data_IF_274156073360
#
_entry.id   IF_274156073360
#
_cell.length_a   1.000
_cell.length_b   1.000
_cell.length_c   1.000
_cell.angle_alpha   90.00
_cell.angle_beta   90.00
_cell.angle_gamma   90.00
#
_symmetry.space_group_name_H-M   'P 1'
#
loop_
_entity.id
_entity.type
_entity.pdbx_description
1 polymer ?
#
# COMPACT_ATOMS: atom_id res chain seq x y z
N UNK A 1 -19.46 -13.69 -15.08
CA UNK A 1 -17.44 -13.93 -15.38
C UNK A 1 -17.33 -13.99 -16.88
N UNK A 2 -16.40 -13.41 -17.56
CA UNK A 2 -16.37 -13.34 -19.29
C UNK A 2 -14.95 -13.80 -19.57
N UNK A 3 -14.57 -14.22 -20.39
CA UNK A 3 -13.45 -14.44 -21.07
C UNK A 3 -13.19 -13.55 -22.21
N UNK A 4 -12.43 -12.75 -22.48
CA UNK A 4 -12.50 -11.76 -23.30
C UNK A 4 -10.87 -11.65 -24.37
N UNK A 5 -11.38 -10.89 -25.19
CA UNK A 5 -9.73 -10.95 -25.52
C UNK A 5 -9.96 -9.27 -25.80
N UNK A 6 -8.37 -8.53 -25.94
CA UNK A 6 -8.48 -6.83 -25.43
C UNK A 6 -8.15 -6.72 -27.45
N UNK A 7 -8.60 -5.88 -27.74
CA UNK A 7 -8.44 -5.34 -29.00
C UNK A 7 -6.98 -4.82 -29.35
N UNK A 8 -6.55 -4.77 -30.17
CA UNK A 8 -4.75 -4.80 -30.68
C UNK A 8 -4.45 -3.34 -30.70
N UNK A 9 -5.23 -2.52 -31.23
CA UNK A 9 -5.28 -1.03 -30.95
C UNK A 9 -5.39 -0.50 -29.85
N UNK A 10 -6.15 -0.54 -29.18
CA UNK A 10 -6.76 -0.33 -27.64
C UNK A 10 -5.42 -1.04 -26.74
N UNK A 11 -4.59 -2.25 -27.14
CA UNK A 11 -3.76 -2.41 -26.31
C UNK A 11 -2.67 -1.62 -26.84
N UNK A 12 -2.07 -1.16 -27.93
CA UNK A 12 -0.94 -0.67 -28.20
C UNK A 12 -0.87 1.14 -28.01
N UNK A 13 -2.25 1.52 -28.22
CA UNK A 13 -2.53 3.05 -27.51
C UNK A 13 -2.09 2.89 -25.82
N UNK A 14 -2.52 2.41 -25.30
CA UNK A 14 -2.91 2.35 -23.94
C UNK A 14 -1.33 1.76 -22.89
N UNK A 15 -0.96 0.92 -23.93
CA UNK A 15 0.22 0.51 -22.98
C UNK A 15 1.80 0.63 -23.67
N UNK A 16 1.61 1.18 -24.91
CA UNK A 16 2.70 1.37 -26.30
C UNK A 16 4.17 1.80 -25.82
N UNK A 17 3.63 2.99 -24.21
CA UNK A 17 4.92 3.29 -23.83
C UNK A 17 5.63 2.52 -22.95
N UNK A 18 4.64 1.53 -22.27
CA UNK A 18 5.37 0.20 -21.58
C UNK A 18 6.15 -0.46 -22.33
N UNK A 19 5.48 -1.25 -23.17
CA UNK A 19 5.90 -1.98 -24.80
C UNK A 19 7.13 -1.89 -25.56
N UNK A 20 7.52 -0.47 -25.75
CA UNK A 20 8.95 0.25 -25.61
C UNK A 20 9.46 0.31 -24.92
N UNK A 21 9.78 -0.48 -23.59
CA UNK A 21 10.42 -0.34 -22.36
C UNK A 21 11.35 -2.02 -22.76
N UNK A 22 12.25 -1.81 -22.58
CA UNK A 22 13.36 -2.96 -22.39
C UNK A 22 13.12 -3.82 -21.43
N UNK A 23 12.55 -5.24 -21.64
CA UNK A 23 12.00 -5.78 -20.50
C UNK A 23 10.81 -5.46 -19.87
N UNK A 24 10.00 -4.71 -20.37
CA UNK A 24 8.72 -5.23 -19.92
C UNK A 24 7.92 -6.65 -19.33
N UNK A 25 7.30 -6.49 -18.37
CA UNK A 25 6.40 -7.42 -18.47
C UNK A 25 5.08 -7.74 -18.85
N UNK A 26 4.73 -6.65 -19.48
CA UNK A 26 3.12 -6.54 -20.17
C UNK A 26 3.31 -8.03 -21.29
N UNK A 27 2.27 -8.82 -21.02
CA UNK A 27 2.10 -10.10 -22.07
C UNK A 27 1.88 -9.65 -23.90
N UNK A 28 2.58 -10.14 -24.50
CA UNK A 28 2.25 -9.48 -26.13
C UNK A 28 0.56 -10.26 -26.15
N UNK A 29 0.05 -9.30 -26.70
CA UNK A 29 -1.56 -9.20 -26.95
C UNK A 29 -2.35 -10.26 -27.77
N UNK A 30 -0.90 -10.90 -28.76
CA UNK A 30 -1.07 -11.78 -29.52
C UNK A 30 -1.76 -11.35 -31.18
N UNK A 31 -1.82 -9.79 -31.68
CA UNK A 31 -2.74 -9.53 -32.56
C UNK A 31 -4.37 -9.37 -31.85
N UNK A 32 -4.37 -8.86 -30.92
CA UNK A 32 -5.97 -9.27 -30.22
C UNK A 32 -6.29 -10.74 -29.87
N UNK A 33 -5.28 -11.89 -29.76
CA UNK A 33 -6.28 -13.27 -29.82
C UNK A 33 -5.57 -13.59 -28.51
N UNK A 34 -5.21 -12.89 -27.64
CA UNK A 34 -4.72 -13.27 -26.36
C UNK A 34 -6.30 -13.46 -25.22
N UNK A 35 -6.43 -14.62 -25.00
CA UNK A 35 -7.58 -14.45 -23.88
C UNK A 35 -7.33 -14.40 -22.70
N UNK A 36 -8.41 -13.04 -21.57
CA UNK A 36 -7.93 -12.84 -20.60
C UNK A 36 -9.55 -13.40 -19.76
N UNK A 37 -9.11 -13.44 -18.54
CA UNK A 37 -10.39 -14.26 -17.59
C UNK A 37 -10.51 -13.07 -16.73
N UNK A 38 -11.80 -12.35 -17.09
CA UNK A 38 -11.98 -11.08 -16.88
C UNK A 38 -12.76 -11.40 -15.52
N UNK A 39 -11.78 -11.09 -14.25
CA UNK A 39 -12.35 -10.61 -12.65
C UNK A 39 -13.64 -9.57 -12.44
N UNK A 40 -14.23 -9.46 -12.03
CA UNK A 40 -15.47 -8.94 -11.45
C UNK A 40 -14.78 -7.81 -10.74
N UNK A 41 -15.43 -6.60 -11.27
CA UNK A 41 -14.59 -4.83 -10.75
C UNK A 41 -13.91 -4.84 -9.28
N UNK A 42 -12.61 -4.77 -9.33
CA UNK A 42 -11.90 -4.43 -8.59
C UNK A 42 -12.08 -3.55 -7.79
N UNK A 43 -12.92 -2.28 -8.18
CA UNK A 43 -12.90 -1.24 -7.66
C UNK A 43 -14.20 -0.53 -8.17
N UNK A 44 -14.50 0.47 -8.01
CA UNK A 44 -15.49 1.44 -9.02
C UNK A 44 -15.48 2.10 -9.99
N UNK A 45 -13.96 1.96 -10.38
CA UNK A 45 -13.53 2.40 -11.64
C UNK A 45 -12.90 1.68 -12.58
N UNK A 46 -12.25 0.28 -12.19
CA UNK A 46 -11.22 -0.64 -12.98
C UNK A 46 -11.97 -1.95 -12.74
N UNK A 47 -11.20 -3.06 -13.71
CA UNK A 47 -11.74 -4.32 -14.11
C UNK A 47 -9.83 -4.41 -13.87
N UNK A 48 -9.71 -6.52 -13.01
CA UNK A 48 -8.85 -6.82 -13.25
C UNK A 48 -8.96 -8.51 -15.06
N UNK A 49 -7.87 -7.71 -15.73
CA UNK A 49 -7.78 -9.13 -16.58
C UNK A 49 -6.72 -9.91 -16.56
N UNK A 50 -6.91 -11.14 -16.50
CA UNK A 50 -6.28 -12.24 -15.94
C UNK A 50 -5.37 -12.92 -17.43
N UNK A 51 -4.12 -12.66 -17.85
CA UNK A 51 -4.01 -13.50 -19.04
C UNK A 51 -3.95 -15.25 -18.63
N UNK A 52 -4.58 -15.39 -20.13
CA UNK A 52 -3.97 -16.97 -20.09
C UNK A 52 -2.66 -17.21 -20.84
N UNK A 53 -2.05 -17.87 -19.79
CA UNK A 53 -0.25 -18.52 -20.46
C UNK A 53 -0.66 -19.82 -20.74
N UNK A 54 0.09 -20.13 -21.71
CA UNK A 54 0.64 -21.85 -21.87
C UNK A 54 1.61 -22.19 -21.31
N UNK A 55 2.55 -21.39 -20.92
CA UNK A 55 4.13 -21.78 -20.86
C UNK A 55 4.08 -20.95 -19.01
N UNK A 56 3.77 -21.00 -18.52
CA UNK A 56 3.39 -20.50 -17.02
C UNK A 56 4.26 -21.16 -16.05
N UNK A 57 5.05 -21.72 -16.30
CA UNK A 57 6.24 -23.00 -15.80
C UNK A 57 6.88 -22.15 -14.66
N UNK A 58 7.28 -21.02 -14.83
CA UNK A 58 8.11 -19.98 -13.92
C UNK A 58 7.36 -18.77 -13.29
N UNK A 59 5.82 -19.13 -13.21
CA UNK A 59 5.09 -18.12 -12.19
C UNK A 59 4.53 -19.37 -11.21
N UNK A 60 5.37 -18.87 -9.71
CA UNK A 60 4.93 -19.66 -8.54
C UNK A 60 3.75 -20.16 -8.55
N UNK A 61 3.28 -21.67 -8.21
CA UNK A 61 1.69 -21.61 -7.75
C UNK A 61 1.38 -20.68 -7.03
N UNK A 62 1.80 -19.89 -6.38
CA UNK A 62 1.07 -19.02 -5.32
C UNK A 62 0.51 -17.90 -5.71
N UNK A 63 0.96 -17.84 -7.00
CA UNK A 63 0.60 -16.44 -8.00
C UNK A 63 0.09 -17.29 -9.41
N UNK A 64 -0.36 -18.28 -9.20
CA UNK A 64 -1.10 -19.09 -10.55
C UNK A 64 -1.79 -20.24 -10.16
N UNK A 65 -3.18 -20.34 -11.14
CA UNK A 65 -4.42 -20.90 -10.76
C UNK A 65 -3.75 -21.80 -12.43
N UNK A 66 -3.73 -23.29 -12.34
CA UNK A 66 -3.22 -24.43 -13.32
C UNK A 66 -4.64 -24.22 -13.82
N UNK A 67 -4.27 -24.87 -15.22
CA UNK A 67 -5.78 -25.40 -16.36
C UNK A 67 -5.21 -26.43 -16.69
N UNK A 68 -4.01 -27.28 -16.68
CA UNK A 68 -3.65 -28.57 -16.81
C UNK A 68 -4.74 -29.69 -17.03
N UNK A 69 -5.73 -29.82 -16.09
CA UNK A 69 -6.79 -30.53 -16.25
C UNK A 69 -7.80 -30.44 -17.25
N UNK A 70 -8.03 -28.94 -17.95
CA UNK A 70 -8.93 -28.98 -18.82
C UNK A 70 -7.89 -28.53 -20.53
N UNK A 71 -7.00 -28.18 -20.23
CA UNK A 71 -5.95 -28.30 -21.60
C UNK A 71 -4.52 -28.91 -21.36
N UNK A 72 -4.63 -30.12 -21.50
CA UNK A 72 -3.33 -31.14 -20.86
C UNK A 72 -2.90 -31.27 -21.97
N UNK A 73 -3.10 -30.89 -23.19
CA UNK A 73 -2.08 -30.97 -24.30
C UNK A 73 -1.12 -29.94 -24.39
N UNK A 74 -1.40 -28.80 -23.41
CA UNK A 74 -0.61 -27.83 -22.99
C UNK A 74 0.46 -27.93 -22.35
N UNK A 75 1.89 -27.25 -22.29
CA UNK A 75 3.17 -27.30 -21.71
C UNK A 75 3.12 -27.11 -20.01
N UNK A 76 2.65 -25.94 -19.60
CA UNK A 76 2.16 -25.20 -18.42
C UNK A 76 1.05 -24.37 -18.58
N UNK A 77 -0.33 -24.82 -18.80
CA UNK A 77 -1.62 -23.85 -19.32
C UNK A 77 -1.75 -22.99 -17.48
N UNK A 78 -1.87 -21.89 -17.93
CA UNK A 78 -2.02 -20.92 -16.25
C UNK A 78 -2.76 -19.82 -16.25
N UNK A 79 -3.64 -19.37 -15.66
CA UNK A 79 -3.83 -18.08 -15.50
C UNK A 79 -2.88 -17.75 -14.65
N UNK A 80 -2.66 -16.60 -14.94
CA UNK A 80 -1.06 -15.97 -14.38
C UNK A 80 -1.46 -14.23 -13.43
N UNK A 81 -1.66 -14.61 -12.10
CA UNK A 81 -2.09 -13.24 -11.34
C UNK A 81 -0.75 -12.25 -11.51
N UNK A 82 0.32 -12.52 -12.09
CA UNK A 82 1.47 -11.64 -11.85
C UNK A 82 1.45 -10.57 -13.00
N UNK A 83 0.97 -11.13 -14.05
CA UNK A 83 0.75 -10.37 -15.68
C UNK A 83 -0.53 -9.89 -15.61
N UNK A 84 -1.08 -9.48 -15.13
CA UNK A 84 -2.53 -8.94 -14.90
C UNK A 84 -2.19 -7.25 -15.79
N UNK A 85 -3.22 -6.88 -16.08
CA UNK A 85 -3.71 -6.25 -16.93
C UNK A 85 -5.43 -5.14 -16.45
N UNK A 86 -4.78 -4.33 -15.69
CA UNK A 86 -6.29 -2.74 -15.18
C UNK A 86 -6.56 -2.17 -16.53
N UNK A 87 -7.95 -2.36 -16.58
CA UNK A 87 -9.01 -1.38 -17.32
C UNK A 87 -9.60 -0.52 -17.12
N UNK A 88 -10.34 0.65 -17.35
CA UNK A 88 -11.04 1.31 -16.79
C UNK A 88 -12.58 0.86 -17.27
N UNK A 89 -13.43 0.56 -16.70
CA UNK A 89 -14.99 0.30 -16.63
C UNK A 89 -15.39 1.17 -18.09
N UNK A 90 -15.53 2.12 -18.34
CA UNK A 90 -16.06 2.97 -19.20
C UNK A 90 -15.00 2.12 -20.43
N UNK A 91 -14.55 2.14 -20.77
CA UNK A 91 -13.48 1.20 -21.86
C UNK A 91 -14.12 -0.14 -22.17
N UNK A 92 -13.91 -1.02 -21.31
CA UNK A 92 -13.98 -1.88 -21.18
C UNK A 92 -15.12 -2.52 -23.05
N UNK A 93 -16.22 -1.79 -23.25
CA UNK A 93 -17.28 -2.20 -24.48
C UNK A 93 -16.29 -2.01 -25.66
N UNK A 94 -15.86 -1.18 -25.64
CA UNK A 94 -14.86 -0.99 -26.85
C UNK A 94 -13.38 -1.31 -27.07
N UNK A 95 -13.03 -1.89 -25.66
CA UNK A 95 -11.47 -2.32 -26.11
C UNK A 95 -11.65 -4.07 -25.65
N UNK A 96 -12.68 -4.39 -26.11
CA UNK A 96 -12.85 -5.96 -25.60
C UNK A 96 -13.81 -6.80 -26.49
N UNK A 97 -13.54 -8.01 -26.68
CA UNK A 97 -14.61 -8.60 -27.13
C UNK A 97 -14.47 -9.78 -26.53
N UNK A 98 -15.75 -10.44 -26.26
CA UNK A 98 -16.23 -11.63 -25.37
C UNK A 98 -15.69 -12.87 -26.39
N UNK A 99 -15.29 -13.83 -25.91
CA UNK A 99 -14.88 -14.86 -26.60
C UNK A 99 -15.30 -16.06 -25.67
N UNK A 100 -15.34 -17.16 -26.43
CA UNK A 100 -16.07 -18.87 -25.93
C UNK A 100 -14.49 -19.44 -25.45
N UNK A 101 -14.50 -20.32 -24.43
CA UNK A 101 -13.64 -21.15 -24.21
C UNK A 101 -14.49 -23.14 -24.27
N UNK A 102 -13.31 -23.32 -24.18
CA UNK A 102 -14.16 -25.53 -23.80
C UNK A 102 -15.09 -24.82 -22.50
N UNK A 103 -16.15 -25.78 -21.94
CA UNK A 103 -17.20 -25.18 -21.54
C UNK A 103 -16.58 -25.77 -19.91
N UNK A 104 -15.66 -27.58 -20.36
CA UNK A 104 -14.82 -27.66 -18.95
C UNK A 104 -13.81 -26.86 -18.71
N UNK A 105 -13.36 -26.18 -19.00
CA UNK A 105 -12.33 -24.63 -18.60
C UNK A 105 -13.29 -23.69 -18.12
N UNK A 106 -13.99 -22.95 -18.88
CA UNK A 106 -14.93 -22.35 -18.37
C UNK A 106 -15.90 -22.34 -17.08
N UNK A 107 -16.12 -24.13 -16.31
CA UNK A 107 -16.55 -24.52 -15.73
C UNK A 107 -15.74 -24.09 -13.88
N UNK A 108 -14.31 -24.79 -15.08
CA UNK A 108 -13.05 -25.07 -13.85
C UNK A 108 -12.91 -23.07 -12.97
N UNK A 109 -12.73 -22.28 -13.85
CA UNK A 109 -12.57 -20.91 -14.01
C UNK A 109 -13.88 -20.58 -13.01
N UNK A 110 -15.46 -20.58 -13.70
CA UNK A 110 -16.23 -20.33 -12.37
C UNK A 110 -15.84 -20.56 -11.16
N UNK A 111 -16.12 -21.98 -11.08
CA UNK A 111 -16.22 -22.56 -9.90
C UNK A 111 -14.94 -21.88 -8.59
N UNK A 112 -13.08 -22.01 -9.45
CA UNK A 112 -12.40 -21.35 -8.70
C UNK A 112 -12.28 -19.94 -8.83
N UNK A 113 -13.56 -18.87 -9.27
CA UNK A 113 -12.73 -17.36 -9.30
C UNK A 113 -12.37 -17.02 -8.03
N UNK A 114 -12.70 -17.31 -6.94
CA UNK A 114 -12.35 -16.84 -5.48
C UNK A 114 -10.83 -17.13 -4.79
N UNK A 115 -10.44 -18.32 -5.74
CA UNK A 115 -9.32 -19.10 -5.41
C UNK A 115 -8.23 -17.98 -6.31
N UNK A 116 -8.26 -17.87 -7.51
CA UNK A 116 -7.53 -16.44 -8.46
C UNK A 116 -7.60 -15.58 -7.86
N UNK A 117 -8.89 -15.22 -7.25
CA UNK A 117 -8.76 -13.67 -6.95
C UNK A 117 -7.98 -13.41 -5.32
N UNK A 118 -8.14 -14.63 -4.40
CA UNK A 118 -6.84 -14.65 -3.50
C UNK A 118 -5.81 -14.70 -3.62
N UNK A 119 -5.32 -15.53 -5.04
CA UNK A 119 -3.96 -15.30 -5.09
C UNK A 119 -3.31 -14.65 -5.69
N UNK A 120 -4.39 -13.28 -6.14
CA UNK A 120 -3.92 -11.89 -6.90
C UNK A 120 -3.98 -11.10 -5.60
N UNK A 121 -4.59 -11.26 -4.36
CA UNK A 121 -4.81 -10.50 -3.76
C UNK A 121 -3.32 -10.36 -2.61
N UNK A 122 -2.90 -11.83 -2.86
CA UNK A 122 -1.86 -12.21 -1.79
C UNK A 122 -0.63 -11.56 -2.84
N UNK A 123 -0.64 -11.69 -4.22
CA UNK A 123 0.45 -10.87 -4.86
C UNK A 123 0.33 -9.47 -5.14
N UNK A 124 -0.46 -8.80 -4.36
CA UNK A 124 -0.67 -7.55 -4.38
C UNK A 124 0.16 -7.06 -2.92
N UNK A 125 -0.26 -8.00 -1.96
CA UNK A 125 0.19 -7.58 -0.62
C UNK A 125 1.70 -7.99 -0.50
N UNK A 126 2.27 -9.30 -1.21
CA UNK A 126 3.73 -9.64 -1.34
C UNK A 126 4.34 -8.07 -2.06
N UNK A 127 3.69 -7.36 -3.15
CA UNK A 127 4.55 -6.26 -4.17
C UNK A 127 4.45 -5.45 -3.14
N UNK A 128 3.63 -4.93 -2.40
CA UNK A 128 3.67 -4.28 -1.45
C UNK A 128 4.89 -4.15 -0.42
N UNK A 129 4.61 -5.54 0.39
CA UNK A 129 5.83 -5.80 1.17
C UNK A 129 7.39 -5.27 0.78
N UNK A 130 7.11 -6.15 0.11
CA UNK A 130 8.64 -5.98 -1.32
C UNK A 130 9.12 -4.03 -1.21
N UNK A 131 7.89 -3.32 -1.66
CA UNK A 131 8.28 -2.30 -2.59
C UNK A 131 8.87 -1.25 -0.97
N UNK A 132 8.21 -1.85 0.30
CA UNK A 132 8.38 -1.00 1.43
C UNK A 132 9.99 -1.89 1.82
N UNK A 133 10.32 -2.79 1.72
CA UNK A 133 11.44 -3.63 1.94
C UNK A 133 12.46 -2.57 0.55
N UNK A 134 12.34 -2.20 -0.23
CA UNK A 134 12.84 -2.12 -2.35
C UNK A 134 14.33 -1.65 -2.00
N UNK A 135 14.14 -0.29 -1.05
CA UNK A 135 15.51 0.26 -0.90
C UNK A 135 16.06 0.16 0.53
N UNK A 136 16.02 -1.42 1.25
CA UNK A 136 16.76 -2.01 2.48
C UNK A 136 17.47 -2.97 2.01
N UNK A 137 17.07 -4.11 1.31
CA UNK A 137 16.96 -5.17 0.77
C UNK A 137 17.66 -5.09 -0.85
N UNK A 138 17.70 -4.37 -1.35
CA UNK A 138 17.55 -4.30 -3.06
C UNK A 138 16.59 -4.22 -3.92
N UNK A 139 16.86 -4.89 -4.81
CA UNK A 139 16.39 -4.91 -6.46
C UNK A 139 15.42 -6.21 -5.59
N UNK A 140 13.69 -6.38 -5.55
CA UNK A 140 13.47 -7.74 -5.66
C UNK A 140 12.35 -8.21 -6.71
N UNK A 141 12.57 -9.29 -6.82
CA UNK A 141 11.77 -10.52 -8.39
C UNK A 141 10.61 -9.68 -8.05
N UNK A 142 9.76 -10.03 -7.32
CA UNK A 142 8.64 -9.54 -6.91
C UNK A 142 7.68 -8.56 -7.69
N UNK A 143 8.87 -7.59 -7.99
CA UNK A 143 8.61 -6.45 -8.02
C UNK A 143 9.02 -6.38 -9.69
N UNK A 144 10.43 -6.90 -9.93
CA UNK A 144 10.43 -7.12 -11.12
C UNK A 144 9.80 -7.31 -12.23
N UNK A 145 9.46 -8.90 -11.65
CA UNK A 145 8.78 -9.41 -12.67
C UNK A 145 6.96 -9.19 -12.29
N UNK A 146 6.71 -8.27 -11.61
CA UNK A 146 5.05 -7.89 -11.74
C UNK A 146 4.98 -6.92 -12.43
N UNK A 147 3.48 -6.88 -13.50
CA UNK A 147 2.69 -5.65 -13.70
C UNK A 147 2.28 -5.07 -13.10
N UNK A 148 2.44 -5.06 -11.96
CA UNK A 148 1.65 -4.24 -10.73
C UNK A 148 2.74 -3.03 -10.97
N UNK A 149 3.83 -2.41 -11.21
CA UNK A 149 4.97 -1.96 -11.22
C UNK A 149 4.37 -0.71 -12.42
N UNK A 150 3.37 -0.76 -12.98
CA UNK A 150 2.76 -0.25 -13.99
C UNK A 150 1.23 0.60 -13.54
N UNK A 151 0.53 0.10 -12.69
CA UNK A 151 -0.45 0.17 -12.48
C UNK A 151 -1.12 0.84 -10.68
N UNK A 152 -0.26 1.46 -10.28
CA UNK A 152 0.00 2.10 -8.55
C UNK A 152 -0.77 3.10 -8.59
N UNK A 153 -1.33 3.49 -9.65
CA UNK A 153 -2.58 5.20 -10.12
C UNK A 153 -4.08 4.19 -9.59
N UNK A 154 -3.98 2.97 -10.68
CA UNK A 154 -5.01 2.69 -10.73
C UNK A 154 -5.56 1.40 -9.74
N UNK A 155 -4.71 1.38 -9.25
CA UNK A 155 -4.84 -0.02 -7.63
C UNK A 155 -4.45 0.50 -6.40
N UNK A 156 -4.53 1.99 -6.43
CA UNK A 156 -3.91 2.92 -5.43
C UNK A 156 -2.74 1.96 -4.68
N UNK A 157 -1.72 1.85 -5.43
CA UNK A 157 -0.73 1.10 -4.31
C UNK A 157 0.67 1.93 -3.54
N UNK A 158 0.23 3.23 -4.18
CA UNK A 158 1.54 4.05 -3.63
C UNK A 158 0.77 4.65 -1.87
N UNK A 159 -0.68 4.70 -1.56
CA UNK A 159 -0.81 4.51 -0.57
C UNK A 159 -1.31 3.79 0.46
N UNK A 160 -1.33 2.61 -0.25
CA UNK A 160 -1.08 1.42 0.63
C UNK A 160 0.24 1.08 0.94
N UNK A 161 1.32 0.94 -0.06
CA UNK A 161 2.63 0.92 0.25
C UNK A 161 2.63 2.31 1.47
N UNK A 162 2.75 3.06 1.48
CA UNK A 162 2.85 4.35 2.66
C UNK A 162 2.39 3.99 3.63
N UNK A 163 0.90 3.21 4.06
CA UNK A 163 0.27 2.74 4.98
C UNK A 163 0.87 1.72 5.75
N UNK A 164 1.24 0.69 4.83
CA UNK A 164 2.24 -0.31 5.32
C UNK A 164 3.85 0.66 5.53
N UNK A 165 4.42 1.22 5.30
CA UNK A 165 5.78 1.98 5.84
C UNK A 165 5.22 2.27 7.32
N UNK A 166 4.08 3.06 7.42
CA UNK A 166 3.61 3.66 8.68
C UNK A 166 3.34 3.13 9.76
N UNK A 167 2.76 1.61 9.25
CA UNK A 167 2.22 0.50 10.35
C UNK A 167 3.60 -0.01 10.99
N UNK A 168 5.01 -0.55 10.14
CA UNK A 168 6.20 -0.83 10.32
C UNK A 168 6.92 0.35 11.18
N UNK A 169 6.84 1.30 10.74
CA UNK A 169 7.75 2.43 11.43
C UNK A 169 7.33 2.58 13.19
N UNK A 170 5.67 2.48 13.17
CA UNK A 170 5.16 2.46 14.71
C UNK A 170 5.51 1.73 15.44
N UNK A 171 5.61 0.11 15.08
CA UNK A 171 5.88 -1.31 15.57
C UNK A 171 7.27 -1.13 15.76
N UNK A 172 7.83 -0.52 14.89
CA UNK A 172 9.16 -0.59 15.42
C UNK A 172 9.69 0.16 16.55
N UNK A 173 9.31 1.86 15.99
CA UNK A 173 9.25 2.83 17.50
C UNK A 173 8.66 2.30 18.82
N UNK A 174 7.49 1.48 18.61
CA UNK A 174 7.34 0.91 19.90
C UNK A 174 8.08 -0.22 20.88
N UNK A 175 9.27 -0.70 19.79
CA UNK A 175 9.64 -1.87 20.30
C UNK A 175 10.96 -1.23 21.07
N UNK A 176 10.96 0.09 20.77
CA UNK A 176 12.64 1.23 21.04
C UNK A 176 13.77 1.05 19.89
N UNK A 177 13.31 -0.60 19.27
CA UNK A 177 14.82 -0.61 18.69
C UNK A 177 15.11 0.53 16.98
N UNK A 178 15.89 1.03 17.69
CA UNK A 178 16.64 2.19 16.67
C UNK A 178 17.22 1.56 15.17
N UNK A 179 16.89 0.52 14.83
CA UNK A 179 17.16 -0.69 13.76
C UNK A 179 17.68 0.29 12.63
N UNK A 180 19.02 -0.17 11.78
CA UNK A 180 19.19 0.30 10.58
C UNK A 180 18.07 0.71 9.73
N UNK A 181 17.23 -0.57 9.85
CA UNK A 181 15.62 -0.09 9.00
C UNK A 181 15.11 0.84 9.22
N UNK A 182 15.05 1.09 10.71
CA UNK A 182 14.14 2.39 11.40
C UNK A 182 14.71 3.52 10.52
N UNK A 183 15.91 3.60 11.11
CA UNK A 183 16.59 4.50 10.45
C UNK A 183 16.54 5.25 8.86
N UNK A 184 16.37 4.52 8.07
CA UNK A 184 16.74 3.98 6.78
C UNK A 184 15.04 4.49 6.22
N UNK A 185 13.97 3.93 6.89
CA UNK A 185 12.90 3.86 6.93
C UNK A 185 12.06 4.92 6.79
N UNK A 186 12.59 6.21 7.98
CA UNK A 186 11.70 7.37 8.47
C UNK A 186 12.21 8.22 7.22
N UNK A 187 13.23 8.30 6.92
CA UNK A 187 13.88 9.14 5.67
C UNK A 187 12.99 9.12 4.68
N UNK A 188 12.59 7.96 4.33
CA UNK A 188 11.62 8.06 3.26
C UNK A 188 9.53 8.37 3.41
N UNK A 189 9.37 8.46 4.52
CA UNK A 189 8.38 8.21 4.76
C UNK A 189 8.47 10.38 5.34
N UNK A 190 7.11 10.51 4.15
CA UNK A 190 7.19 12.23 4.61
C UNK A 190 6.33 12.50 6.02
N UNK A 191 7.01 13.41 6.70
CA UNK A 191 6.64 14.15 8.16
C UNK A 191 6.79 12.91 9.07
N UNK A 192 7.88 11.85 8.97
CA UNK A 192 7.86 11.15 9.94
C UNK A 192 8.51 11.50 11.29
N UNK A 193 9.11 12.45 11.49
CA UNK A 193 9.26 13.01 12.59
C UNK A 193 8.45 13.86 13.27
N UNK A 194 6.97 14.13 13.03
CA UNK A 194 5.87 13.92 13.70
C UNK A 194 5.37 12.97 14.16
N UNK A 195 5.77 11.66 13.22
CA UNK A 195 5.19 10.45 14.77
C UNK A 195 6.30 9.87 15.46
N UNK A 196 7.78 10.30 15.10
CA UNK A 196 8.79 10.39 16.61
C UNK A 196 8.38 11.34 17.50
N UNK A 197 7.60 12.21 16.79
CA UNK A 197 7.62 13.67 18.13
C UNK A 197 6.52 13.13 19.25
N UNK A 198 5.20 12.55 18.38
CA UNK A 198 3.84 11.95 19.28
C UNK A 198 4.03 10.58 19.74
N UNK A 199 5.76 9.81 19.70
CA UNK A 199 5.60 9.11 20.01
C UNK A 199 6.33 8.93 21.51
N UNK A 200 7.33 10.54 21.55
CA UNK A 200 8.01 11.27 22.84
C UNK A 200 5.80 11.44 23.85
N UNK A 201 5.44 11.71 23.16
CA UNK A 201 4.32 12.48 24.09
C UNK A 201 3.69 11.06 25.02
N UNK A 202 3.20 9.90 23.75
CA UNK A 202 3.24 8.90 24.45
C UNK A 202 3.46 8.36 25.40
N UNK A 203 4.80 8.12 25.22
CA UNK A 203 5.25 7.74 26.47
C UNK A 203 5.29 8.77 27.73
N UNK A 204 5.17 9.96 27.55
CA UNK A 204 4.62 10.42 28.66
C UNK A 204 2.82 10.24 29.24
N UNK A 205 2.57 9.40 28.74
CA UNK A 205 1.35 9.25 28.61
C UNK A 205 0.87 8.71 30.03
N UNK A 206 -0.10 8.98 30.87
CA UNK A 206 -0.07 8.47 32.36
C UNK A 206 -1.14 7.42 31.97
N UNK A 207 -1.89 7.11 30.85
CA UNK A 207 -2.98 6.15 30.29
C UNK A 207 -2.29 5.09 29.64
N UNK A 208 -3.10 3.83 29.04
CA UNK A 208 -2.56 3.16 28.08
C UNK A 208 -2.99 3.77 26.53
N UNK A 209 -1.46 4.07 26.29
CA UNK A 209 -1.86 4.36 24.50
C UNK A 209 -1.28 4.04 23.48
N UNK A 210 -2.01 4.57 22.38
CA UNK A 210 -1.33 3.84 21.20
C UNK A 210 -1.75 4.78 20.29
N UNK A 211 -0.67 5.14 18.71
CA UNK A 211 -1.22 5.81 17.69
C UNK A 211 -1.48 5.06 16.78
N UNK A 212 -2.58 5.88 16.21
CA UNK A 212 -3.90 5.58 15.32
C UNK A 212 -3.13 5.02 14.14
N UNK A 213 -3.42 3.75 13.76
CA UNK A 213 -2.83 3.52 12.26
C UNK A 213 -3.27 4.44 11.21
N UNK A 214 -4.65 5.21 11.10
CA UNK A 214 -5.20 5.36 10.28
C UNK A 214 -5.03 6.83 10.25
N UNK A 215 -5.00 7.60 10.91
CA UNK A 215 -4.50 8.91 11.29
C UNK A 215 -3.28 9.59 9.67
N UNK A 216 -3.48 10.58 9.44
CA UNK A 216 -2.25 11.35 8.65
C UNK A 216 -1.01 11.57 9.63
N UNK A 217 -0.15 11.61 8.77
CA UNK A 217 1.46 11.71 8.88
C UNK A 217 1.47 13.18 8.90
N UNK A 218 0.98 14.07 8.43
CA UNK A 218 1.20 14.83 8.27
C UNK A 218 0.42 15.41 9.71
N UNK A 219 -0.74 14.71 10.70
CA UNK A 219 -1.14 15.37 11.51
C UNK A 219 -1.43 13.91 12.47
N UNK A 220 -0.33 13.17 12.83
CA UNK A 220 -0.44 12.10 13.76
C UNK A 220 -1.90 12.10 14.73
N UNK A 221 -2.35 10.94 15.48
CA UNK A 221 -3.00 10.78 16.48
C UNK A 221 -2.96 10.00 17.47
N UNK A 222 -2.75 9.89 18.65
CA UNK A 222 -2.34 9.04 20.33
C UNK A 222 -3.93 8.67 20.40
N UNK A 223 -4.73 7.64 20.42
CA UNK A 223 -5.86 7.32 20.85
C UNK A 223 -5.36 6.73 22.59
N UNK A 224 -5.88 6.95 23.68
CA UNK A 224 -5.97 7.28 25.18
C UNK A 224 -6.87 6.42 25.41
N UNK A 225 -6.88 4.93 26.18
CA UNK A 225 -7.94 4.67 26.54
C UNK A 225 -7.92 5.33 28.18
N UNK A 226 -8.72 6.39 28.57
CA UNK A 226 -8.64 6.77 30.05
C UNK A 226 -9.34 6.14 31.15
N UNK A 227 -10.48 5.08 30.75
CA UNK A 227 -10.97 3.72 31.33
C UNK A 227 -11.31 2.64 30.73
N UNK A 228 -12.09 1.65 31.18
CA UNK A 228 -12.17 0.27 30.36
C UNK A 228 -12.67 0.42 28.59
N UNK A 229 -14.02 1.62 28.80
CA UNK A 229 -14.52 2.28 28.14
C UNK A 229 -15.09 3.23 27.16
N UNK A 230 -13.85 4.00 27.96
CA UNK A 230 -13.86 5.50 27.36
C UNK A 230 -12.14 6.11 26.69
N UNK A 231 -12.19 5.97 25.18
CA UNK A 231 -11.62 6.45 24.42
C UNK A 231 -11.02 7.46 24.28
N UNK A 232 -9.71 8.40 24.19
CA UNK A 232 -9.91 9.80 23.76
C UNK A 232 -8.85 9.75 22.64
N UNK A 233 -9.37 10.82 21.59
CA UNK A 233 -8.13 11.34 20.81
C UNK A 233 -7.60 12.71 21.00
N UNK A 234 -6.01 12.34 20.66
CA UNK A 234 -5.75 13.72 20.43
C UNK A 234 -4.56 13.95 19.38
N UNK A 235 -4.61 14.73 18.61
CA UNK A 235 -3.61 15.31 17.29
C UNK A 235 -2.38 15.64 17.58
N UNK A 236 -1.26 15.58 17.10
CA UNK A 236 -0.25 16.21 17.55
C UNK A 236 -0.22 17.97 17.21
N UNK A 237 -0.81 18.31 16.11
CA UNK A 237 -0.92 19.80 16.07
C UNK A 237 -1.96 20.10 17.67
N UNK A 238 -2.54 19.85 18.05
CA UNK A 238 -3.28 19.45 19.26
C UNK A 238 -3.24 20.03 20.47
N UNK A 239 -1.97 18.92 20.75
CA UNK A 239 -0.44 19.11 21.79
C UNK A 239 0.17 20.19 21.69
N UNK A 240 0.65 20.56 19.87
CA UNK A 240 1.55 21.46 20.08
C UNK A 240 1.12 22.83 20.21
N UNK A 241 0.02 23.19 19.40
CA UNK A 241 -0.66 24.31 19.79
C UNK A 241 -1.56 24.68 21.43
N UNK A 242 -1.57 23.73 22.05
CA UNK A 242 -2.01 23.66 23.64
C UNK A 242 -0.35 23.87 24.83
N UNK A 243 0.89 23.45 24.05
CA UNK A 243 1.81 24.30 24.40
C UNK A 243 2.52 25.70 23.96
N UNK A 244 2.30 25.72 22.91
CA UNK A 244 2.06 27.31 22.13
C UNK A 244 1.40 28.22 22.97
N UNK A 245 0.33 27.58 23.25
CA UNK A 245 -0.42 28.59 23.89
C UNK A 245 -0.56 28.65 25.60
N UNK A 246 0.31 27.59 26.08
CA UNK A 246 0.36 27.62 27.72
C UNK A 246 -0.60 27.09 27.66
N UNK A 247 -2.01 26.35 27.37
CA UNK A 247 -2.63 25.44 28.10
C UNK A 247 -2.57 23.93 28.35
N UNK A 248 -1.47 24.20 29.09
CA UNK A 248 -0.79 23.13 29.21
C UNK A 248 -1.61 22.16 30.54
N UNK A 249 -2.45 22.87 31.44
CA UNK A 249 -3.28 22.20 32.12
C UNK A 249 -4.39 20.81 31.84
N UNK A 250 -4.89 21.47 30.09
CA UNK A 250 -5.37 20.37 29.53
C UNK A 250 -4.62 19.43 29.23
N UNK A 251 -3.37 19.14 28.92
CA UNK A 251 -2.07 18.27 28.39
C UNK A 251 -2.31 17.37 29.73
N UNK A 252 -2.30 18.12 30.82
CA UNK A 252 -1.78 16.94 32.59
C UNK A 252 -2.96 16.48 32.48
N UNK A 253 -4.28 16.61 32.29
CA UNK A 253 -5.14 15.36 32.27
C UNK A 253 -4.61 14.03 31.83
N UNK A 254 -3.61 14.14 30.32
CA UNK A 254 -3.27 13.10 29.85
C UNK A 254 -1.75 12.71 29.80
N UNK A 255 -1.13 13.44 30.05
CA UNK A 255 0.45 13.40 30.15
C UNK A 255 1.11 14.18 31.19
N UNK A 256 2.39 13.16 31.81
CA UNK A 256 3.30 13.79 32.82
C UNK A 256 4.09 14.82 32.20
N UNK A 257 4.06 15.96 31.82
CA UNK A 257 4.61 17.35 31.23
C UNK A 257 5.09 17.78 32.23
N UNK A 258 6.62 17.76 32.30
CA UNK A 258 7.21 18.73 33.23
C UNK A 258 6.89 20.49 33.28
N UNK A 259 6.31 21.07 34.36
CA UNK A 259 5.50 22.29 34.89
C UNK A 259 7.02 23.39 34.02
N UNK A 260 5.96 23.61 33.07
CA UNK A 260 6.97 24.93 32.25
C UNK A 260 7.46 25.81 33.18
N UNK A 261 8.36 26.39 34.32
CA UNK A 261 8.83 27.38 35.15
C UNK A 261 9.11 28.53 33.67
N UNK A 262 8.08 29.54 33.79
CA UNK A 262 8.58 30.76 33.14
C UNK A 262 9.60 31.42 33.98
N UNK A 263 10.71 31.73 33.74
CA UNK A 263 11.62 32.41 34.32
C UNK A 263 11.01 33.87 34.14
N UNK A 264 10.82 34.32 35.01
CA UNK A 264 9.97 36.06 35.23
C UNK A 264 11.58 36.77 34.86
N UNK A 265 11.58 37.19 33.19
CA UNK A 265 12.56 37.92 33.22
C UNK A 265 12.43 39.50 34.06
N UNK A 266 13.30 39.31 35.21
CA UNK A 266 13.02 40.82 36.15
C UNK A 266 13.27 42.13 35.32
N UNK A 267 11.94 42.72 35.82
CA UNK A 267 12.47 43.74 35.06
C UNK A 267 13.16 44.50 36.47
N UNK A 268 14.35 44.27 35.89
CA UNK A 268 15.53 45.57 37.03
C UNK A 268 16.10 47.17 35.59
N UNK A 269 15.31 47.79 35.61
CA UNK A 269 15.74 48.99 35.22
C UNK A 269 16.57 49.65 36.38
N UNK A 270 18.25 49.83 35.80
CA UNK A 270 19.26 51.14 36.19
C UNK A 270 19.64 50.78 37.34
N UNK A 271 21.13 51.54 37.15
CA UNK A 271 22.23 51.57 37.62
C UNK A 271 23.20 51.25 36.94
N UNK A 272 23.85 52.27 36.31
CA UNK A 272 25.30 52.63 36.18
C UNK A 272 26.19 51.97 36.95
N UNK A 273 27.43 51.71 36.86
CA UNK A 273 28.32 52.04 37.33
C UNK A 273 29.91 51.32 36.56
N UNK A 274 30.85 52.12 36.33
CA UNK A 274 32.13 52.16 35.62
C UNK A 274 32.80 51.23 36.45
N UNK A 275 33.70 50.71 36.01
CA UNK A 275 35.17 50.69 35.41
C UNK A 275 35.61 49.42 34.53
#
# INVERSE_FOLDING_TARGET
>A
MKIITINQFYFNKNFGDILKSNNNEIQDNKLGRRPYFLATKYNEKHQILFPFRSNGNRTPNLYSFSLKSVYSDRKYPIIDTTKVIIIENKDLKEATHQIKITDSAFKLLKTNKNIILKKFNHHINDYIKSKVMENIKGKNNIIKFSTLQYFHKELDLDRKINNKKKVILINELEKKEESIFFKKLSKEVPNANNLIELLEYKNLCQYYSFIDPESDFKNPKLIIRTTEDNFKTISLNTINHLIETNNVSKLNDYFLLPKIVKEKKGNNQKGNLEL
#
